data_IF_092898816351
#
_entry.id   IF_092898816351
#
_cell.length_a   1.000
_cell.length_b   1.000
_cell.length_c   1.000
_cell.angle_alpha   90.00
_cell.angle_beta   90.00
_cell.angle_gamma   90.00
#
_symmetry.space_group_name_H-M   'P 1'
#
loop_
_entity.id
_entity.type
_entity.pdbx_description
1 polymer ?
#
# COMPACT_ATOMS: atom_id res chain seq x y z
N UNK A 1 -5.40 -8.32 -7.52
CA UNK A 1 -5.42 -8.36 -6.23
C UNK A 1 -6.27 -8.34 -4.92
N UNK A 2 -6.48 -9.31 -4.19
CA UNK A 2 -7.41 -8.63 -2.73
C UNK A 2 -6.57 -7.69 -1.91
N UNK A 3 -7.60 -7.48 -0.96
CA UNK A 3 -6.86 -6.05 -0.01
C UNK A 3 -5.99 -6.96 1.04
N UNK A 4 -6.44 -8.32 1.28
CA UNK A 4 -5.81 -9.10 2.17
C UNK A 4 -3.99 -9.64 1.70
N UNK A 5 -4.21 -9.63 0.04
CA UNK A 5 -2.61 -10.27 -0.28
C UNK A 5 -1.87 -8.80 -0.63
N UNK A 6 -2.47 -7.73 -0.75
CA UNK A 6 -1.87 -6.65 -0.47
C UNK A 6 -1.47 -6.10 0.66
N UNK A 7 -2.05 -6.67 1.84
CA UNK A 7 -1.76 -6.33 3.33
C UNK A 7 -0.40 -7.27 3.64
N UNK A 8 -0.62 -8.46 2.94
CA UNK A 8 0.46 -9.34 2.98
C UNK A 8 1.83 -8.77 1.99
N UNK A 9 1.47 -8.15 0.65
CA UNK A 9 2.40 -8.02 -0.35
C UNK A 9 3.24 -6.67 0.24
N UNK A 10 2.83 -5.88 0.96
CA UNK A 10 3.53 -4.66 1.74
C UNK A 10 4.58 -4.97 2.25
N UNK A 11 5.17 -5.28 2.77
CA UNK A 11 6.02 -5.80 3.66
C UNK A 11 7.46 -6.38 3.33
N UNK A 12 7.01 -7.53 2.05
CA UNK A 12 8.06 -7.75 1.27
C UNK A 12 8.29 -6.82 0.44
N UNK A 13 8.00 -5.58 -0.56
CA UNK A 13 7.82 -4.23 -1.14
C UNK A 13 8.50 -3.41 -0.49
N UNK A 14 8.46 -3.42 0.73
CA UNK A 14 8.89 -2.27 1.05
C UNK A 14 10.48 -2.61 1.68
N UNK A 15 10.72 -4.57 2.13
CA UNK A 15 11.85 -4.90 2.25
C UNK A 15 12.68 -4.58 1.11
N UNK A 16 11.93 -5.56 -0.31
CA UNK A 16 12.54 -5.11 -1.63
C UNK A 16 13.40 -4.15 -1.70
N UNK A 17 12.43 -2.76 -1.62
CA UNK A 17 12.83 -1.52 -2.03
C UNK A 17 14.53 -1.21 -0.71
N UNK A 18 14.31 -1.58 0.52
CA UNK A 18 15.18 -1.00 1.26
C UNK A 18 17.05 -2.33 0.41
N UNK A 19 16.44 -3.39 -0.05
CA UNK A 19 17.09 -4.23 -0.58
C UNK A 19 18.11 -4.06 -1.42
N UNK A 20 16.96 -3.45 -2.40
CA UNK A 20 17.89 -1.92 -3.89
C UNK A 20 18.17 -1.11 -3.30
N UNK A 21 18.87 -0.22 -2.20
CA UNK A 21 19.08 0.36 -1.62
C UNK A 21 18.20 1.54 -2.23
N UNK A 22 17.19 1.57 -2.31
CA UNK A 22 16.54 2.75 -2.88
C UNK A 22 16.23 3.93 -1.35
N UNK A 23 16.58 5.44 -1.86
CA UNK A 23 16.72 6.28 -0.72
C UNK A 23 15.34 6.37 0.20
N UNK A 24 15.86 6.36 1.80
CA UNK A 24 14.92 5.72 2.46
C UNK A 24 13.50 6.17 2.98
N UNK A 25 13.72 7.69 2.57
CA UNK A 25 12.57 8.96 2.44
C UNK A 25 11.38 8.27 1.58
N UNK A 26 11.64 7.07 0.39
CA UNK A 26 10.66 6.64 -0.41
C UNK A 26 10.20 5.07 0.46
N UNK A 27 11.29 4.45 1.25
CA UNK A 27 11.07 3.43 1.62
C UNK A 27 9.48 3.63 2.47
N UNK A 28 10.56 5.12 3.66
CA UNK A 28 8.78 5.40 4.56
C UNK A 28 8.09 5.72 3.85
N UNK A 29 8.06 6.89 2.60
CA UNK A 29 6.38 6.75 1.96
C UNK A 29 5.75 5.80 2.19
N UNK A 30 6.54 4.74 1.45
CA UNK A 30 5.76 3.40 1.34
C UNK A 30 4.89 2.78 2.40
N UNK A 31 5.57 2.85 3.12
CA UNK A 31 5.86 2.18 4.45
C UNK A 31 4.32 2.62 5.52
N UNK A 32 4.78 4.41 5.23
CA UNK A 32 3.59 5.15 5.92
C UNK A 32 1.78 5.19 4.55
N UNK A 33 2.15 5.08 3.35
CA UNK A 33 1.12 4.33 2.90
C UNK A 33 0.09 3.57 3.27
N UNK A 34 0.96 2.56 3.45
CA UNK A 34 0.46 1.37 3.91
C UNK A 34 -0.01 1.22 5.17
N UNK A 35 0.26 1.65 6.65
CA UNK A 35 -0.42 2.06 7.50
C UNK A 35 -1.81 2.31 7.66
N UNK A 36 -1.71 3.96 6.45
CA UNK A 36 -3.11 4.49 6.12
C UNK A 36 -3.82 3.87 5.84
N UNK A 37 -3.42 3.16 4.64
CA UNK A 37 -4.32 1.90 3.38
C UNK A 37 -5.18 1.39 4.61
N UNK A 38 -4.49 0.36 5.78
CA UNK A 38 -4.99 -0.40 6.54
C UNK A 38 -5.32 -0.15 7.36
N UNK A 39 -5.52 1.19 7.97
CA UNK A 39 -6.72 1.85 9.25
C UNK A 39 -7.33 2.76 8.75
N UNK A 40 -7.88 2.76 7.34
CA UNK A 40 -8.87 3.81 6.75
C UNK A 40 -9.93 3.39 7.13
N UNK A 41 -10.38 4.30 7.04
CA UNK A 41 -12.29 3.96 7.80
C UNK A 41 -12.81 3.47 6.65
N UNK A 42 -12.67 3.41 5.81
CA UNK A 42 -13.12 3.05 4.30
C UNK A 42 -13.77 1.08 4.35
N UNK A 43 -12.46 0.80 4.70
CA UNK A 43 -12.59 -0.34 4.89
C UNK A 43 -13.49 -1.33 5.47
N UNK A 44 -14.02 -0.48 6.84
CA UNK A 44 -15.26 -1.02 7.61
C UNK A 44 -16.63 -0.71 7.72
N UNK A 45 -16.20 0.63 6.89
CA UNK A 45 -18.18 1.52 6.92
C UNK A 45 -18.58 1.39 5.27
N UNK A 46 -17.79 1.37 4.40
CA UNK A 46 -18.36 1.04 2.60
C UNK A 46 -18.28 -0.09 2.74
N UNK A 47 -19.27 -0.77 1.52
CA UNK A 47 -19.59 -1.64 1.07
C UNK A 47 -18.21 -1.76 0.14
N UNK A 48 -17.48 -2.51 -0.30
CA UNK A 48 -17.29 -2.95 -1.13
C UNK A 48 -16.09 -2.00 -0.60
N UNK A 49 -15.53 -1.39 0.55
CA UNK A 49 -14.17 -0.87 0.84
C UNK A 49 -12.73 -0.83 0.78
N UNK A 50 -12.82 -2.48 0.81
CA UNK A 50 -11.26 -3.52 0.21
C UNK A 50 -11.04 -3.14 -1.06
N UNK A 51 -11.96 -3.34 -1.65
CA UNK A 51 -11.52 -3.32 -2.94
C UNK A 51 -11.69 -2.06 -3.71
N UNK A 52 -12.21 -0.32 -2.86
CA UNK A 52 -11.47 0.64 -3.41
C UNK A 52 -10.15 1.38 -3.41
N UNK A 53 -9.90 0.41 -1.79
CA UNK A 53 -8.60 0.54 -1.15
C UNK A 53 -7.48 -0.20 -2.13
N UNK A 54 -7.49 -1.60 -2.26
CA UNK A 54 -7.25 -2.00 -3.50
C UNK A 54 -6.92 -1.13 -4.96
N UNK A 55 -7.69 -0.50 -5.53
CA UNK A 55 -7.77 0.04 -6.33
C UNK A 55 -6.83 1.52 -6.60
N UNK A 56 -7.31 1.94 -5.23
CA UNK A 56 -6.48 3.60 -5.39
C UNK A 56 -4.88 2.83 -4.95
N UNK A 57 -4.53 1.96 -4.16
CA UNK A 57 -3.30 1.28 -4.14
C UNK A 57 -2.57 1.17 -5.77
N UNK A 58 -3.23 0.70 -6.45
CA UNK A 58 -2.84 0.67 -7.67
C UNK A 58 -2.60 1.49 -8.67
N UNK A 59 -3.99 2.80 -8.68
CA UNK A 59 -4.02 4.26 -9.15
C UNK A 59 -2.65 4.73 -8.53
N UNK A 60 -2.06 4.84 -7.13
CA UNK A 60 -1.15 5.61 -7.26
C UNK A 60 0.36 5.39 -7.16
N UNK A 61 0.14 3.88 -7.47
CA UNK A 61 1.33 3.10 -8.31
C UNK A 61 1.96 3.07 -9.66
N UNK A 62 1.07 3.40 -10.06
CA UNK A 62 1.07 3.86 -11.62
C UNK A 62 1.53 5.12 -11.55
N UNK A 63 0.78 6.34 -10.74
CA UNK A 63 1.11 7.64 -11.05
C UNK A 63 2.37 7.87 -10.03
N UNK A 64 3.63 6.77 -9.75
CA UNK A 64 4.74 7.17 -8.68
C UNK A 64 5.78 7.29 -10.29
N UNK A 65 6.33 8.61 -10.00
CA UNK A 65 7.30 8.14 -11.00
C UNK A 65 8.49 8.93 -10.23
#
# INVERSE_FOLDING_TARGET
LSFRQLSIAKTAYVQTMTDLDWPGNYCHAWAKFYIILENHSYQRVTPHGEQVLVWYHAEIRRNWY
#
